data_IF_032598701544
#
_entry.id   IF_032598701544
#
_cell.length_a   1.000
_cell.length_b   1.000
_cell.length_c   1.000
_cell.angle_alpha   90.00
_cell.angle_beta   90.00
_cell.angle_gamma   90.00
#
_symmetry.space_group_name_H-M   'P 1'
#
loop_
_entity.id
_entity.type
_entity.pdbx_description
1 polymer ?
#
# COMPACT_ATOMS: atom_id res chain seq x y z
N UNK A 1 -8.54 20.54 14.32
CA UNK A 1 -9.68 19.91 12.84
C UNK A 1 -10.99 20.18 13.56
N UNK A 2 -11.34 21.84 13.41
CA UNK A 2 -12.47 22.20 13.77
C UNK A 2 -13.97 21.83 12.52
N UNK A 3 -14.82 21.18 13.27
CA UNK A 3 -15.51 20.44 12.25
C UNK A 3 -16.63 21.59 12.22
N UNK A 4 -16.93 22.66 13.02
CA UNK A 4 -17.48 23.58 13.17
C UNK A 4 -18.35 24.49 11.22
N UNK A 5 -19.36 23.56 10.97
CA UNK A 5 -20.16 23.89 9.89
C UNK A 5 -20.33 22.52 9.09
N UNK A 6 -20.26 21.30 9.36
CA UNK A 6 -21.18 20.48 9.42
C UNK A 6 -22.56 20.16 10.14
N UNK A 7 -23.98 19.34 9.74
CA UNK A 7 -24.14 18.87 10.32
C UNK A 7 -24.09 17.93 11.86
N UNK A 8 -25.01 18.01 12.46
CA UNK A 8 -24.93 17.22 14.04
C UNK A 8 -24.04 15.96 13.78
N UNK A 9 -24.90 14.86 12.33
CA UNK A 9 -24.95 13.60 12.34
C UNK A 9 -23.34 13.38 11.46
N UNK A 10 -23.23 14.60 10.37
CA UNK A 10 -22.07 14.66 10.11
C UNK A 10 -20.47 14.44 10.70
N UNK A 11 -20.89 15.70 11.14
CA UNK A 11 -20.13 16.01 12.33
C UNK A 11 -19.23 14.95 13.59
N UNK A 12 -20.27 14.05 13.93
CA UNK A 12 -20.66 13.08 14.47
C UNK A 12 -19.45 11.91 13.95
N UNK A 13 -19.96 11.23 12.53
CA UNK A 13 -19.13 10.58 11.89
C UNK A 13 -17.64 10.34 11.53
N UNK A 14 -17.48 12.16 11.24
CA UNK A 14 -16.06 12.66 11.32
C UNK A 14 -15.35 12.77 12.09
N UNK A 15 -15.92 13.41 13.33
CA UNK A 15 -15.13 13.31 14.73
C UNK A 15 -14.54 11.87 15.32
N UNK A 16 -15.74 10.78 14.94
CA UNK A 16 -15.53 9.15 15.33
C UNK A 16 -14.67 8.57 14.14
N UNK A 17 -14.40 8.86 12.89
CA UNK A 17 -13.19 8.47 12.16
C UNK A 17 -11.93 8.88 12.70
N UNK A 18 -12.16 10.29 12.82
CA UNK A 18 -10.95 11.09 13.80
C UNK A 18 -10.53 10.42 14.94
N UNK A 19 -10.89 9.81 15.53
CA UNK A 19 -11.01 8.93 17.24
C UNK A 19 -10.70 7.66 17.21
N UNK A 20 -10.97 6.77 15.94
CA UNK A 20 -10.89 5.27 15.47
C UNK A 20 -9.29 5.26 15.76
N UNK A 21 -9.16 3.96 16.71
CA UNK A 21 -8.02 3.20 17.30
C UNK A 21 -7.89 2.46 15.85
N UNK A 22 -6.28 2.61 15.45
CA UNK A 22 -5.61 1.60 13.97
C UNK A 22 -5.32 0.58 15.09
N UNK A 23 -5.83 -0.42 14.31
CA UNK A 23 -4.89 -1.80 14.80
C UNK A 23 -4.16 -2.29 13.11
N UNK A 24 -2.85 -3.03 13.12
CA UNK A 24 -2.46 -3.33 12.49
C UNK A 24 -1.50 -4.26 13.23
N UNK A 25 -1.97 -5.39 12.08
CA UNK A 25 -1.59 -6.76 12.22
C UNK A 25 -0.97 -7.72 11.58
N UNK A 26 0.74 -7.69 12.59
CA UNK A 26 2.28 -7.82 11.57
C UNK A 26 2.31 -9.29 12.24
N UNK A 27 2.10 -10.27 11.22
CA UNK A 27 2.01 -11.54 11.38
C UNK A 27 3.37 -12.19 10.37
N UNK A 28 3.81 -13.16 10.31
CA UNK A 28 5.03 -14.29 9.39
C UNK A 28 5.28 -15.08 10.31
N UNK A 29 5.91 -16.04 10.03
CA UNK A 29 6.39 -17.32 10.15
C UNK A 29 8.07 -17.03 10.57
N UNK A 30 8.06 -18.15 11.80
CA UNK A 30 9.56 -17.70 12.94
C UNK A 30 10.54 -17.62 12.50
N UNK A 31 11.10 -16.44 12.50
CA UNK A 31 12.53 -16.26 12.60
C UNK A 31 11.97 -14.93 10.88
N UNK A 32 11.10 -14.97 10.84
CA UNK A 32 10.59 -14.00 9.20
C UNK A 32 11.34 -12.57 9.70
N UNK A 33 11.45 -12.10 10.84
CA UNK A 33 11.74 -10.32 11.03
C UNK A 33 10.98 -9.86 11.20
N UNK A 34 9.59 -10.58 12.11
CA UNK A 34 8.44 -9.42 12.42
C UNK A 34 8.78 -8.19 13.07
N UNK A 35 9.73 -8.97 14.50
CA UNK A 35 10.23 -7.62 15.44
C UNK A 35 10.97 -6.15 14.99
N UNK A 36 11.56 -6.90 13.68
CA UNK A 36 12.66 -6.17 13.08
C UNK A 36 12.40 -5.11 12.84
N UNK A 37 10.67 -5.41 11.53
CA UNK A 37 9.79 -4.55 11.50
C UNK A 37 9.04 -3.19 11.99
N UNK A 38 8.60 -4.11 13.14
CA UNK A 38 7.95 -3.51 14.50
C UNK A 38 8.77 -2.70 14.81
N UNK A 39 10.08 -2.73 15.26
CA UNK A 39 11.06 -1.69 15.67
C UNK A 39 11.25 -0.52 15.07
N UNK A 40 11.50 -0.85 13.70
CA UNK A 40 11.72 0.47 12.66
C UNK A 40 10.19 0.95 11.73
N UNK A 41 9.22 0.43 12.02
CA UNK A 41 8.07 1.09 12.09
C UNK A 41 7.85 1.92 13.62
N UNK A 42 7.85 1.73 14.48
CA UNK A 42 7.97 2.35 15.84
C UNK A 42 8.91 3.54 15.93
N UNK A 43 10.32 3.38 15.28
CA UNK A 43 10.89 4.30 15.37
C UNK A 43 11.39 5.65 14.27
N UNK A 44 10.65 5.19 12.79
CA UNK A 44 10.75 5.90 11.95
C UNK A 44 9.24 6.44 11.32
N UNK A 45 7.93 5.52 11.79
CA UNK A 45 6.56 5.97 11.13
C UNK A 45 6.21 6.32 12.14
N UNK A 46 5.83 5.96 13.61
CA UNK A 46 5.22 6.36 14.80
C UNK A 46 5.42 7.17 15.73
N UNK A 47 6.35 8.24 15.40
CA UNK A 47 6.48 9.29 16.13
C UNK A 47 5.43 9.69 16.19
N UNK A 48 5.68 10.12 17.56
CA UNK A 48 4.53 11.10 18.57
C UNK A 48 3.60 9.89 18.99
N UNK A 49 2.76 9.46 18.55
CA UNK A 49 1.85 8.71 18.79
C UNK A 49 2.09 7.84 20.19
N UNK A 50 0.49 7.61 20.45
CA UNK A 50 0.45 6.74 21.65
C UNK A 50 0.02 5.12 21.16
N UNK A 51 0.93 4.19 21.27
CA UNK A 51 1.19 3.40 20.74
C UNK A 51 1.08 1.97 21.95
N UNK A 52 0.20 0.75 21.82
CA UNK A 52 -0.21 0.04 22.68
C UNK A 52 0.52 -1.19 21.52
N UNK A 53 1.65 -1.84 21.90
CA UNK A 53 2.20 -3.28 21.43
C UNK A 53 1.68 -4.30 22.01
N UNK A 54 0.94 -5.52 21.57
CA UNK A 54 0.69 -6.97 21.89
C UNK A 54 1.12 -7.67 21.22
N UNK A 55 2.35 -8.32 21.90
CA UNK A 55 2.88 -9.39 21.40
C UNK A 55 2.75 -10.91 22.19
N UNK A 56 2.49 -12.33 21.49
CA UNK A 56 2.11 -13.34 21.56
C UNK A 56 3.27 -14.18 21.16
N UNK A 57 4.31 -14.27 22.24
CA UNK A 57 5.44 -14.81 21.79
C UNK A 57 5.61 -16.20 23.03
N UNK A 58 5.77 -17.13 22.46
CA UNK A 58 6.35 -18.56 23.69
C UNK A 58 7.73 -18.66 23.94
N UNK A 59 7.74 -17.28 25.05
CA UNK A 59 9.45 -17.46 25.78
C UNK A 59 9.37 -15.95 26.20
N UNK A 60 10.29 -16.33 27.21
CA UNK A 60 10.48 -14.86 28.18
C UNK A 60 11.61 -13.66 27.25
N UNK A 61 11.01 -13.50 26.41
CA UNK A 61 12.38 -12.04 26.15
C UNK A 61 11.12 -11.21 25.56
N UNK A 62 10.42 -9.74 26.09
CA UNK A 62 9.90 -8.88 25.52
C UNK A 62 10.73 -8.33 24.38
N UNK A 63 10.67 -7.35 23.63
CA UNK A 63 11.26 -6.04 23.22
C UNK A 63 11.87 -5.13 24.49
N UNK A 64 13.46 -5.13 24.69
CA UNK A 64 13.82 -4.48 25.42
C UNK A 64 13.12 -3.10 25.47
N UNK A 65 12.20 -2.74 26.73
CA UNK A 65 11.49 -1.31 27.23
C UNK A 65 12.48 -0.49 26.90
N UNK A 66 13.94 -0.80 27.29
CA UNK A 66 14.88 0.46 27.23
C UNK A 66 14.93 1.37 25.77
N UNK A 67 14.80 0.23 24.57
CA UNK A 67 15.18 0.78 23.31
C UNK A 67 13.42 1.96 23.14
N UNK A 68 12.45 1.55 23.20
CA UNK A 68 11.34 2.36 23.19
C UNK A 68 11.18 3.38 23.96
N UNK A 69 12.05 3.41 24.96
CA UNK A 69 11.75 4.90 26.02
C UNK A 69 12.82 6.10 24.94
N UNK A 70 13.65 5.42 24.09
CA UNK A 70 14.10 6.86 23.05
C UNK A 70 13.50 7.27 21.90
N UNK A 71 12.57 6.34 21.31
CA UNK A 71 11.93 7.01 20.58
C UNK A 71 10.92 7.72 20.10
N UNK A 72 10.73 8.51 21.51
CA UNK A 72 9.95 9.69 22.03
C UNK A 72 8.19 9.02 21.59
N UNK A 73 8.28 7.74 21.70
CA UNK A 73 6.77 6.87 21.56
C UNK A 73 6.38 6.54 22.78
N UNK A 74 4.53 6.58 23.35
CA UNK A 74 4.58 6.26 24.34
C UNK A 74 3.87 4.59 24.28
N UNK A 75 4.83 3.90 24.70
CA UNK A 75 4.25 2.35 24.54
C UNK A 75 4.11 1.92 25.23
N UNK A 76 3.09 0.47 25.51
CA UNK A 76 3.00 -0.24 26.23
C UNK A 76 2.78 -1.59 25.82
N UNK A 77 3.73 -2.24 26.74
CA UNK A 77 4.00 -3.49 26.06
C UNK A 77 2.71 -4.86 26.96
N UNK A 78 2.02 -5.32 26.67
CA UNK A 78 1.40 -6.14 26.81
C UNK A 78 1.65 -7.86 26.61
N UNK A 79 1.88 -8.52 27.21
CA UNK A 79 2.22 -9.85 26.95
C UNK A 79 0.53 -10.83 27.27
N UNK A 80 0.10 -11.13 26.49
CA UNK A 80 -0.87 -11.66 26.65
C UNK A 80 -0.91 -13.35 25.49
N UNK A 81 -0.85 -14.33 26.97
CA UNK A 81 -1.07 -15.47 26.83
C UNK A 81 -1.57 -15.97 25.45
N UNK A 82 -1.15 -16.89 24.72
CA UNK A 82 -1.62 -17.88 23.64
C UNK A 82 -3.08 -17.26 23.24
N UNK A 83 -2.91 -16.24 22.19
CA UNK A 83 -4.07 -15.59 21.32
C UNK A 83 -4.50 -16.73 20.57
N UNK A 84 -3.77 -17.41 20.25
CA UNK A 84 -4.15 -18.94 19.31
C UNK A 84 -4.56 -20.34 20.39
N UNK A 85 -4.79 -20.33 21.99
CA UNK A 85 -5.11 -21.34 22.19
C UNK A 85 -6.23 -21.43 23.13
N UNK A 86 -6.37 -19.87 23.62
CA UNK A 86 -7.84 -19.16 24.69
C UNK A 86 -9.01 -18.57 24.19
N UNK A 87 -9.00 -19.08 23.00
CA UNK A 87 -10.50 -18.14 22.59
C UNK A 87 -10.67 -16.90 22.38
N UNK A 88 -11.53 -16.71 21.37
CA UNK A 88 -11.54 -15.39 21.10
C UNK A 88 -12.78 -14.18 21.98
N UNK A 89 -12.72 -14.88 23.50
CA UNK A 89 -13.49 -14.29 24.34
C UNK A 89 -12.28 -13.47 25.40
N UNK A 90 -11.25 -14.05 25.52
CA UNK A 90 -10.36 -13.11 26.28
C UNK A 90 -9.41 -12.20 25.47
N UNK A 91 -9.48 -12.52 24.35
CA UNK A 91 -8.54 -11.35 23.58
C UNK A 91 -9.31 -10.39 23.43
N UNK A 92 -10.57 -10.55 23.00
CA UNK A 92 -11.34 -9.61 23.31
C UNK A 92 -11.53 -8.68 24.97
N UNK A 93 -11.52 -9.40 25.72
CA UNK A 93 -11.75 -8.57 27.18
C UNK A 93 -10.18 -7.46 26.88
N UNK A 94 -8.60 -8.43 26.49
CA UNK A 94 -7.90 -7.39 26.50
C UNK A 94 -7.74 -6.72 26.03
N UNK A 95 -8.18 -6.68 24.67
CA UNK A 95 -8.51 -5.26 24.03
C UNK A 95 -9.62 -4.05 24.37
N UNK A 96 -10.92 -4.44 24.55
CA UNK A 96 -11.74 -3.58 26.18
C UNK A 96 -10.73 -3.07 26.73
N UNK A 97 -9.66 -3.49 28.07
CA UNK A 97 -8.73 -3.30 28.82
C UNK A 97 -7.94 -2.41 28.24
N UNK A 98 -7.57 -2.59 26.77
CA UNK A 98 -6.63 -1.40 26.28
C UNK A 98 -7.09 -0.34 25.82
N UNK A 99 -7.96 -0.42 25.52
CA UNK A 99 -9.27 1.15 25.25
C UNK A 99 -9.54 1.87 26.00
N UNK A 100 -9.88 1.26 27.42
CA UNK A 100 -10.53 1.72 28.44
C UNK A 100 -9.45 2.64 29.40
N UNK A 101 -7.82 1.52 29.50
CA UNK A 101 -6.77 2.68 30.01
C UNK A 101 -5.97 3.16 29.25
N UNK A 102 -5.78 3.50 28.06
CA UNK A 102 -4.82 4.17 27.72
C UNK A 102 -5.29 4.49 26.67
N UNK A 103 -6.69 4.25 25.57
CA UNK A 103 -7.50 5.36 24.11
C UNK A 103 -6.04 5.32 23.59
N UNK A 104 -5.41 4.29 23.31
CA UNK A 104 -4.45 4.60 21.97
C UNK A 104 -4.43 5.28 20.75
N UNK A 105 -4.03 5.45 20.16
CA UNK A 105 -4.15 6.32 18.36
C UNK A 105 -4.11 4.71 17.33
N UNK A 106 -3.14 3.70 18.03
CA UNK A 106 -2.59 2.96 17.21
C UNK A 106 -2.29 1.75 18.30
N UNK A 107 -2.64 0.38 17.75
CA UNK A 107 -2.61 -0.83 18.33
C UNK A 107 -1.55 -1.95 17.60
N UNK A 108 -0.34 -2.29 17.58
CA UNK A 108 0.28 -3.07 16.72
C UNK A 108 -0.09 -4.89 17.30
N UNK A 109 -0.08 -5.35 16.87
CA UNK A 109 -0.35 -6.96 17.32
C UNK A 109 0.40 -7.95 16.65
N UNK A 110 1.39 -8.53 17.30
CA UNK A 110 2.65 -8.97 16.86
C UNK A 110 2.19 -10.67 17.37
N UNK A 111 1.42 -11.70 16.58
CA UNK A 111 0.73 -12.99 17.02
C UNK A 111 1.92 -13.66 16.42
N UNK A 112 1.71 -15.02 17.35
CA UNK A 112 2.41 -16.06 17.26
C UNK A 112 3.04 -16.66 16.07
N UNK A 113 4.23 -16.81 15.58
CA UNK A 113 4.91 -16.90 14.45
C UNK A 113 4.55 -18.38 13.39
N UNK A 114 3.48 -18.97 14.03
CA UNK A 114 2.67 -20.16 13.72
C UNK A 114 1.31 -20.48 13.94
N UNK A 115 0.68 -19.09 14.32
CA UNK A 115 -0.64 -18.82 14.43
C UNK A 115 -1.11 -18.23 12.79
N UNK A 116 -2.62 -18.35 12.69
CA UNK A 116 -3.15 -18.13 11.28
C UNK A 116 -3.34 -16.48 11.20
N UNK A 117 -2.96 -15.97 10.68
CA UNK A 117 -3.71 -14.09 10.67
C UNK A 117 -4.81 -14.64 10.43
N UNK A 118 -5.78 -15.33 9.42
CA UNK A 118 -7.56 -15.06 9.59
C UNK A 118 -7.88 -15.44 11.01
N UNK A 119 -7.16 -15.86 11.78
CA UNK A 119 -7.86 -16.31 13.32
C UNK A 119 -7.66 -14.74 13.93
N UNK A 120 -6.77 -13.81 13.72
CA UNK A 120 -6.21 -13.03 14.89
C UNK A 120 -7.25 -11.61 13.98
N UNK A 121 -7.37 -11.85 12.47
CA UNK A 121 -8.32 -10.92 12.23
C UNK A 121 -9.53 -10.95 12.48
N UNK A 122 -10.14 -12.10 12.54
CA UNK A 122 -11.58 -12.64 13.06
C UNK A 122 -11.87 -12.09 14.36
N UNK A 123 -10.59 -12.57 15.44
CA UNK A 123 -10.98 -11.91 16.60
C UNK A 123 -11.11 -10.60 16.88
N UNK A 124 -10.08 -9.85 16.02
CA UNK A 124 -10.12 -8.34 16.51
C UNK A 124 -11.73 -7.60 15.59
N UNK A 125 -11.87 -8.47 14.46
CA UNK A 125 -13.28 -8.06 13.66
C UNK A 125 -14.90 -8.27 14.68
N UNK A 126 -14.49 -8.71 15.73
CA UNK A 126 -15.31 -9.16 16.24
C UNK A 126 -15.42 -8.39 17.91
N UNK A 127 -14.39 -7.21 18.13
CA UNK A 127 -14.15 -6.36 19.24
C UNK A 127 -14.73 -4.94 18.34
N UNK A 128 -14.58 -5.19 17.27
CA UNK A 128 -14.69 -3.90 16.66
C UNK A 128 -16.49 -3.68 16.27
N UNK A 129 -17.11 -4.07 16.55
CA UNK A 129 -18.58 -4.03 17.06
C UNK A 129 -18.74 -3.46 18.34
N UNK A 130 -18.18 -3.29 19.09
CA UNK A 130 -18.26 -2.95 20.75
C UNK A 130 -17.34 -1.67 21.46
N UNK A 131 -16.04 -1.38 20.18
CA UNK A 131 -15.26 -0.83 20.76
C UNK A 131 -15.00 0.42 19.31
N UNK A 132 -14.38 1.16 19.64
CA UNK A 132 -13.97 2.45 18.29
C UNK A 132 -12.46 1.99 17.78
N UNK A 133 -12.55 0.95 17.21
CA UNK A 133 -11.81 0.43 16.58
C UNK A 133 -11.39 0.00 15.91
N UNK A 134 -10.43 -0.15 14.71
CA UNK A 134 -10.69 -0.49 13.04
C UNK A 134 -9.20 -1.50 13.13
N UNK A 135 -9.60 -2.69 11.97
CA UNK A 135 -8.68 -2.88 11.44
C UNK A 135 -7.78 -2.51 10.08
N UNK A 136 -6.80 -1.40 10.76
CA UNK A 136 -6.00 -0.86 9.58
C UNK A 136 -5.41 -1.62 8.29
N UNK A 137 -4.47 -2.43 9.11
CA UNK A 137 -3.25 -3.44 8.37
C UNK A 137 -3.04 -4.95 8.60
N UNK A 138 -3.15 -6.06 7.29
CA UNK A 138 -2.94 -6.79 7.37
C UNK A 138 -1.78 -7.46 6.94
N UNK A 139 -0.54 -7.59 7.67
CA UNK A 139 0.75 -7.86 7.00
C UNK A 139 1.28 -9.29 7.35
N UNK A 140 2.21 -9.53 6.67
CA UNK A 140 2.74 -10.90 6.20
C UNK A 140 4.09 -10.68 6.22
N UNK A 141 4.81 -10.86 7.05
CA UNK A 141 6.63 -10.90 7.05
C UNK A 141 6.83 -12.35 6.43
N UNK A 142 7.64 -12.39 5.24
CA UNK A 142 7.82 -13.59 4.84
C UNK A 142 9.60 -13.57 3.90
N UNK A 143 10.55 -13.95 5.17
CA UNK A 143 11.52 -14.37 4.62
C UNK A 143 11.82 -15.22 3.03
N UNK A 144 12.37 -14.24 2.21
CA UNK A 144 11.88 -14.88 0.51
C UNK A 144 13.11 -15.96 0.54
N UNK A 145 13.60 -16.47 1.27
CA UNK A 145 14.92 -17.57 1.20
C UNK A 145 14.31 -18.67 1.40
N UNK A 146 12.85 -18.91 2.22
CA UNK A 146 12.32 -20.08 2.75
C UNK A 146 10.87 -20.36 2.33
N UNK A 147 10.18 -19.40 1.67
CA UNK A 147 8.96 -19.41 0.88
C UNK A 147 8.17 -20.57 0.26
N UNK A 148 8.95 -21.18 -0.38
CA UNK A 148 9.00 -22.50 -1.19
C UNK A 148 9.13 -23.60 -0.22
N UNK A 149 9.86 -23.57 0.63
CA UNK A 149 9.96 -24.82 1.64
C UNK A 149 8.91 -24.87 3.28
N UNK A 150 8.56 -22.98 3.34
CA UNK A 150 7.42 -22.95 4.42
C UNK A 150 5.78 -23.51 3.63
N UNK A 151 5.86 -22.88 2.72
CA UNK A 151 4.59 -23.92 1.88
C UNK A 151 4.16 -25.00 1.71
N UNK A 152 5.33 -26.04 1.23
CA UNK A 152 5.35 -27.17 1.23
C UNK A 152 4.98 -27.73 2.88
N UNK A 153 5.96 -27.39 3.73
CA UNK A 153 6.04 -28.30 5.05
C UNK A 153 5.12 -27.59 6.02
N UNK A 154 4.71 -26.50 5.71
CA UNK A 154 3.54 -25.83 6.61
C UNK A 154 2.68 -24.88 6.31
N UNK A 155 2.07 -25.67 5.29
CA UNK A 155 1.31 -24.77 4.11
C UNK A 155 -0.23 -24.64 5.09
N UNK A 156 -0.28 -25.35 6.04
CA UNK A 156 -2.02 -25.26 7.35
C UNK A 156 -1.57 -23.39 7.07
N UNK A 157 -0.40 -22.98 7.68
CA UNK A 157 -0.30 -21.81 8.78
C UNK A 157 0.20 -20.75 8.17
N UNK A 158 1.27 -21.26 7.26
CA UNK A 158 2.31 -20.39 6.21
C UNK A 158 1.15 -19.77 4.74
N UNK A 159 0.43 -20.91 4.21
CA UNK A 159 -0.04 -20.20 3.08
C UNK A 159 -1.42 -19.71 3.45
N UNK A 160 -2.08 -19.79 4.75
CA UNK A 160 -3.13 -18.95 5.70
C UNK A 160 -2.21 -17.44 5.71
N UNK A 161 -1.27 -17.12 6.22
CA UNK A 161 -0.47 -15.81 6.67
C UNK A 161 -0.25 -15.15 5.52
N UNK A 162 -0.04 -15.86 3.95
CA UNK A 162 -0.33 -15.20 3.07
C UNK A 162 -1.25 -15.22 2.31
N UNK A 163 -2.29 -16.11 1.94
CA UNK A 163 -3.70 -15.55 1.56
C UNK A 163 -4.46 -14.75 2.62
N UNK A 164 -4.33 -14.26 3.82
CA UNK A 164 -4.68 -13.15 4.34
C UNK A 164 -4.57 -12.21 4.72
N UNK A 165 -2.85 -11.98 3.89
CA UNK A 165 -2.31 -10.62 3.65
C UNK A 165 -2.91 -9.78 3.29
N UNK A 166 -3.00 -8.21 3.49
CA UNK A 166 -3.22 -7.41 2.59
C UNK A 166 -2.15 -6.56 1.84
N UNK A 167 -0.71 -7.30 2.59
CA UNK A 167 0.45 -6.66 2.45
C UNK A 167 1.33 -7.66 2.62
N UNK A 168 2.23 -7.48 1.85
CA UNK A 168 3.37 -8.94 2.35
C UNK A 168 4.52 -8.14 2.33
N UNK A 169 4.91 -8.36 3.53
CA UNK A 169 6.34 -7.62 3.13
C UNK A 169 7.83 -8.30 3.02
N UNK A 170 8.47 -8.89 1.79
CA UNK A 170 10.04 -9.65 1.46
C UNK A 170 10.76 -9.42 2.77
N UNK A 171 11.18 -9.95 3.77
CA UNK A 171 12.72 -9.68 4.11
C UNK A 171 14.00 -10.61 3.70
N UNK A 172 15.12 -10.32 3.50
CA UNK A 172 16.22 -10.90 2.92
C UNK A 172 16.34 -10.83 1.77
N UNK A 173 15.73 -10.09 0.87
CA UNK A 173 15.80 -9.80 -0.16
C UNK A 173 17.33 -9.73 -0.97
N UNK A 174 18.00 -8.87 -0.39
CA UNK A 174 19.23 -8.70 -0.61
C UNK A 174 20.33 -9.83 -0.38
N UNK A 175 19.53 -10.94 -0.26
CA UNK A 175 20.48 -12.08 0.35
C UNK A 175 20.02 -13.15 -0.53
N UNK A 176 19.23 -12.52 -1.67
CA UNK A 176 19.35 -13.57 -2.70
C UNK A 176 19.29 -13.28 -4.15
N UNK A 177 19.37 -14.13 -5.13
CA UNK A 177 19.47 -13.62 -6.81
C UNK A 177 18.15 -13.54 -7.06
N UNK A 178 18.05 -12.86 -7.90
CA UNK A 178 16.63 -11.97 -8.86
C UNK A 178 15.86 -13.66 -8.68
N UNK A 179 16.30 -13.97 -9.49
CA UNK A 179 15.66 -15.72 -10.02
C UNK A 179 14.67 -16.12 -8.95
N UNK A 180 15.76 -15.78 -7.60
CA UNK A 180 15.26 -16.27 -6.67
C UNK A 180 13.96 -16.38 -6.18
N UNK A 181 14.14 -14.50 -5.91
CA UNK A 181 13.01 -13.11 -5.72
C UNK A 181 12.02 -13.87 -6.79
N UNK A 182 12.07 -13.68 -7.79
CA UNK A 182 11.01 -14.02 -8.68
C UNK A 182 10.12 -15.31 -8.93
N UNK A 183 10.99 -16.13 -8.32
CA UNK A 183 10.54 -17.60 -8.20
C UNK A 183 10.00 -17.62 -6.87
N UNK A 184 10.12 -16.72 -6.05
CA UNK A 184 9.36 -16.73 -4.93
C UNK A 184 8.18 -15.83 -4.59
N UNK A 185 8.13 -14.82 -5.46
CA UNK A 185 6.59 -13.86 -5.71
C UNK A 185 5.97 -14.68 -6.89
N UNK A 186 6.53 -15.86 -7.58
CA UNK A 186 4.96 -16.50 -8.54
C UNK A 186 4.13 -17.24 -7.50
N UNK A 187 5.23 -17.73 -6.75
CA UNK A 187 4.34 -18.65 -5.39
C UNK A 187 3.25 -17.77 -4.87
N UNK A 188 4.03 -16.38 -4.01
CA UNK A 188 3.15 -15.93 -3.43
C UNK A 188 1.61 -15.36 -3.76
N UNK A 189 2.25 -15.10 -5.40
CA UNK A 189 1.37 -14.08 -6.27
C UNK A 189 -0.47 -15.48 -6.54
N UNK A 190 0.72 -17.18 -6.87
CA UNK A 190 -0.90 -17.91 -6.71
C UNK A 190 -1.59 -17.76 -5.82
N UNK A 191 -1.11 -17.96 -4.32
CA UNK A 191 -1.96 -17.38 -3.23
C UNK A 191 -2.68 -16.82 -3.19
N UNK A 192 -2.09 -15.23 -3.47
CA UNK A 192 -2.63 -14.08 -3.19
C UNK A 192 -2.24 -12.99 -4.45
N UNK A 193 -3.14 -12.93 -5.37
CA UNK A 193 -2.76 -11.75 -6.27
C UNK A 193 -3.45 -10.41 -5.80
N UNK A 194 -3.86 -10.41 -4.70
CA UNK A 194 -4.04 -8.92 -4.72
C UNK A 194 -3.27 -8.19 -3.38
N UNK A 195 -2.41 -9.14 -2.98
CA UNK A 195 -1.75 -8.35 -1.90
C UNK A 195 -0.84 -7.06 -2.26
N UNK A 196 -0.14 -5.98 -1.79
CA UNK A 196 0.88 -5.11 -2.10
C UNK A 196 2.14 -6.36 -1.39
N UNK A 197 3.05 -6.39 -2.38
CA UNK A 197 4.56 -7.06 -1.74
C UNK A 197 5.06 -6.00 -2.08
N UNK A 198 6.03 -5.52 -1.01
CA UNK A 198 7.32 -5.31 -0.88
C UNK A 198 8.44 -6.38 -0.85
N UNK A 199 8.76 -5.47 -1.91
CA UNK A 199 10.57 -6.74 -2.55
C UNK A 199 11.64 -5.93 -2.61
N UNK A 200 11.77 -4.50 -1.87
CA UNK A 200 13.29 -3.69 -1.78
C UNK A 200 13.66 -4.20 -0.20
N UNK A 201 14.57 -4.01 -0.45
CA UNK A 201 15.29 -4.08 1.17
C UNK A 201 14.80 -3.11 1.99
N UNK A 202 14.13 -3.32 3.30
CA UNK A 202 14.33 -2.61 4.00
C UNK A 202 14.80 -1.55 4.40
N UNK A 203 16.28 -1.45 4.43
CA UNK A 203 17.35 -1.13 4.63
C UNK A 203 17.30 0.93 3.98
N UNK A 204 16.85 0.18 3.22
CA UNK A 204 16.39 1.06 1.38
C UNK A 204 15.44 1.82 1.89
N UNK A 205 14.33 1.59 2.11
CA UNK A 205 13.11 2.28 2.43
C UNK A 205 12.96 2.77 4.15
N UNK A 206 12.41 3.90 4.24
CA UNK A 206 12.15 4.55 5.15
C UNK A 206 10.65 4.13 6.17
N UNK A 207 10.40 4.14 7.37
CA UNK A 207 9.03 3.58 7.65
C UNK A 207 8.15 3.89 7.11
N UNK A 208 8.04 5.54 7.15
CA UNK A 208 6.69 6.35 6.59
C UNK A 208 6.56 5.34 5.16
N UNK A 209 7.39 4.99 4.26
CA UNK A 209 7.40 4.35 2.96
C UNK A 209 6.70 2.65 2.75
N UNK A 210 7.38 2.03 4.10
CA UNK A 210 6.76 0.76 4.57
C UNK A 210 5.11 1.22 4.91
N UNK A 211 4.89 2.16 5.89
CA UNK A 211 3.78 2.16 6.52
C UNK A 211 2.56 2.83 5.57
N UNK A 212 3.00 3.46 4.39
CA UNK A 212 2.24 4.16 3.54
C UNK A 212 2.18 2.80 2.49
N UNK A 213 2.47 1.40 2.01
CA UNK A 213 2.09 0.39 1.52
C UNK A 213 1.30 -0.66 2.22
N UNK A 214 1.69 -0.57 3.43
CA UNK A 214 0.35 -1.50 4.36
C UNK A 214 -0.67 -0.30 4.58
N UNK A 215 -1.03 0.85 4.63
CA UNK A 215 -2.32 1.21 4.57
C UNK A 215 -2.89 1.43 3.48
N UNK A 216 -2.20 1.32 2.36
CA UNK A 216 -2.85 0.43 0.62
C UNK A 216 -2.95 1.69 0.31
N UNK A 217 -1.76 2.90 0.28
CA UNK A 217 -1.42 3.88 -0.49
C UNK A 217 -1.96 3.67 -2.09
N UNK A 218 -2.92 4.74 -1.97
CA UNK A 218 -3.51 5.31 -4.07
C UNK A 218 -2.95 4.15 -5.13
N UNK A 219 -3.03 3.91 -5.81
CA UNK A 219 -2.52 2.96 -7.45
C UNK A 219 -1.55 4.16 -8.06
N UNK A 220 -0.64 3.89 -8.16
CA UNK A 220 -0.12 4.39 -9.14
C UNK A 220 -0.39 4.77 -10.43
N UNK A 221 -1.83 4.25 -10.91
CA UNK A 221 -2.19 4.63 -11.96
C UNK A 221 -3.39 5.54 -11.31
N UNK A 222 -4.41 5.17 -9.85
CA UNK A 222 -5.42 6.31 -9.64
C UNK A 222 -4.40 7.75 -9.32
N UNK A 223 -3.52 7.74 -8.93
CA UNK A 223 -2.64 8.97 -8.88
C UNK A 223 -2.04 9.75 -10.23
N UNK A 224 -2.10 9.19 -11.01
CA UNK A 224 -1.93 9.63 -12.63
C UNK A 224 -2.96 9.95 -13.01
N UNK A 225 -4.40 9.32 -13.18
CA UNK A 225 -5.60 9.47 -12.99
C UNK A 225 -5.74 10.83 -12.70
N UNK A 226 -5.84 11.36 -11.27
CA UNK A 226 -5.78 12.30 -10.42
C UNK A 226 -4.83 13.45 -10.90
N UNK A 227 -3.72 13.27 -11.01
CA UNK A 227 -3.25 14.25 -11.94
C UNK A 227 -3.73 14.88 -13.27
N UNK A 228 -3.98 13.81 -14.55
CA UNK A 228 -4.75 14.03 -15.04
C UNK A 228 -5.70 15.09 -15.30
N UNK A 229 -6.54 14.77 -14.57
CA UNK A 229 -7.93 15.35 -14.03
C UNK A 229 -7.53 16.73 -13.32
N UNK A 230 -6.80 17.42 -12.63
CA UNK A 230 -6.43 18.42 -12.20
C UNK A 230 -5.19 19.28 -13.23
N UNK A 231 -4.63 18.46 -14.24
CA UNK A 231 -4.32 19.59 -15.39
C UNK A 231 -5.24 19.81 -16.30
N UNK A 232 -6.82 19.52 -16.54
CA UNK A 232 -7.67 19.84 -17.35
C UNK A 232 -8.11 21.45 -16.59
N UNK A 233 -7.72 21.99 -16.92
CA UNK A 233 -8.01 23.49 -17.01
C UNK A 233 -8.75 24.36 -17.66
N UNK A 234 -9.86 25.31 -17.63
CA UNK A 234 -9.89 25.51 -19.28
C UNK A 234 -8.77 26.80 -19.53
N UNK A 235 -8.72 26.60 -20.44
CA UNK A 235 -7.53 27.66 -21.06
C UNK A 235 -7.91 29.09 -21.51
N UNK A 236 -9.20 29.00 -21.50
CA UNK A 236 -10.00 30.36 -21.72
C UNK A 236 -10.15 31.33 -20.26
N UNK A 237 -10.87 30.86 -19.28
CA UNK A 237 -11.03 31.31 -18.66
C UNK A 237 -10.38 30.77 -16.83
N UNK A 238 -9.36 29.91 -17.05
CA UNK A 238 -8.62 29.19 -15.71
C UNK A 238 -9.06 28.48 -14.45
N UNK A 239 -10.37 27.92 -14.53
CA UNK A 239 -11.00 27.53 -13.62
C UNK A 239 -11.26 25.69 -13.63
N UNK A 240 -10.86 25.43 -12.97
CA UNK A 240 -10.63 23.59 -12.70
C UNK A 240 -12.57 23.30 -12.79
N UNK A 241 -12.60 21.61 -13.89
CA UNK A 241 -13.72 21.89 -13.54
C UNK A 241 -14.36 21.00 -12.70
N UNK A 242 -15.43 21.62 -12.18
CA UNK A 242 -15.82 20.54 -10.99
C UNK A 242 -17.19 19.67 -11.25
N UNK A 243 -17.17 18.16 -11.00
CA UNK A 243 -18.27 17.61 -11.68
C UNK A 243 -19.29 17.60 -10.73
N UNK A 244 -18.65 18.39 -9.54
CA UNK A 244 -20.44 18.04 -8.46
C UNK A 244 -21.46 19.63 -8.27
N UNK A 245 -20.84 20.40 -9.12
CA UNK A 245 -21.55 21.79 -8.82
C UNK A 245 -22.42 21.76 -10.06
N UNK A 246 -23.22 20.82 -10.14
CA UNK A 246 -24.57 21.38 -11.04
C UNK A 246 -26.06 21.59 -10.28
N UNK A 247 -25.81 22.67 -10.12
CA UNK A 247 -26.98 23.77 -9.69
C UNK A 247 -26.55 24.93 -9.20
N UNK A 248 -26.43 25.69 -10.27
CA UNK A 248 -26.66 27.68 -9.56
C UNK A 248 -26.86 28.41 -10.60
N UNK A 249 -27.70 28.92 -11.29
CA UNK A 249 -28.10 30.37 -11.94
C UNK A 249 -26.87 31.14 -13.07
N UNK A 250 -26.32 30.52 -13.96
CA UNK A 250 -25.77 31.37 -14.71
C UNK A 250 -26.29 33.02 -14.79
N UNK A 251 -26.10 33.83 -13.96
CA UNK A 251 -25.88 35.25 -14.25
C UNK A 251 -24.66 35.69 -14.31
N UNK A 252 -23.82 35.99 -15.37
CA UNK A 252 -22.25 36.13 -15.65
C UNK A 252 -22.25 36.02 -17.31
N UNK A 253 -22.58 36.95 -17.79
CA UNK A 253 -21.85 36.98 -19.56
C UNK A 253 -20.45 36.58 -19.68
N UNK A 254 -20.65 35.47 -19.94
CA UNK A 254 -19.10 34.95 -20.12
C UNK A 254 -19.78 34.68 -22.10
N UNK A 255 -18.76 35.44 -22.78
CA UNK A 255 -19.07 35.76 -24.32
C UNK A 255 -18.70 34.66 -25.31
N UNK A 256 -19.34 33.51 -24.91
CA UNK A 256 -19.13 32.01 -25.89
C UNK A 256 -20.27 32.25 -26.30
N UNK A 257 -20.20 32.30 -28.02
CA UNK A 257 -21.09 32.38 -29.31
C UNK A 257 -22.03 31.06 -28.52
N UNK A 258 -23.19 30.49 -28.44
CA UNK A 258 -24.22 29.68 -28.59
C UNK A 258 -23.85 28.97 -29.95
N UNK A 259 -23.12 27.81 -29.58
CA UNK A 259 -23.02 26.22 -30.59
C UNK A 259 -23.82 25.37 -29.79
N UNK A 260 -24.98 25.12 -30.18
CA UNK A 260 -25.65 24.09 -29.87
C UNK A 260 -24.80 22.67 -30.06
N UNK A 261 -24.08 22.02 -29.15
CA UNK A 261 -23.13 21.30 -29.46
C UNK A 261 -24.26 20.29 -27.97
N UNK A 262 -24.59 19.15 -28.33
CA UNK A 262 -24.28 18.49 -27.50
C UNK A 262 -23.63 17.35 -26.96
N UNK A 263 -22.97 17.62 -26.33
CA UNK A 263 -21.75 17.51 -25.46
C UNK A 263 -22.28 16.00 -24.67
N UNK A 264 -22.55 15.03 -25.42
CA UNK A 264 -22.15 13.66 -24.21
C UNK A 264 -20.90 13.51 -23.65
N UNK A 265 -21.36 14.06 -22.81
CA UNK A 265 -20.32 13.78 -21.39
C UNK A 265 -19.71 12.04 -21.76
N UNK A 266 -18.77 12.11 -22.25
CA UNK A 266 -18.25 10.95 -22.16
C UNK A 266 -17.06 10.78 -20.73
N UNK A 267 -17.61 10.38 -19.92
CA UNK A 267 -16.66 9.67 -18.29
C UNK A 267 -15.32 9.69 -19.28
N UNK A 268 -13.88 10.45 -18.84
CA UNK A 268 -12.42 10.03 -19.00
C UNK A 268 -12.39 8.18 -19.12
N UNK A 269 -13.47 7.58 -18.22
CA UNK A 269 -13.58 5.90 -17.89
C UNK A 269 -13.88 5.40 -19.02
N UNK A 270 -14.31 6.03 -19.61
CA UNK A 270 -15.02 5.31 -20.65
C UNK A 270 -14.14 5.43 -22.24
N UNK A 271 -13.70 6.05 -21.88
CA UNK A 271 -12.23 6.17 -23.11
C UNK A 271 -11.22 5.83 -23.47
N UNK A 272 -10.57 5.78 -21.94
CA UNK A 272 -8.88 5.28 -21.62
C UNK A 272 -9.40 4.62 -20.16
N UNK A 273 -7.95 3.91 -20.87
CA UNK A 273 -7.73 2.64 -19.90
C UNK A 273 -6.48 2.63 -19.33
N UNK A 274 -5.95 2.27 -18.10
CA UNK A 274 -5.16 2.29 -17.83
C UNK A 274 -4.34 0.77 -17.37
N UNK A 275 -2.59 0.54 -17.79
CA UNK A 275 -2.40 -0.55 -17.56
C UNK A 275 -1.52 -0.52 -16.45
N UNK A 276 -1.14 -1.43 -15.24
CA UNK A 276 -0.48 -0.43 -14.08
C UNK A 276 0.15 -2.03 -13.91
N UNK A 277 1.16 -1.88 -13.40
CA UNK A 277 1.75 -3.55 -12.86
C UNK A 277 3.33 -2.69 -11.63
N UNK A 278 3.58 -4.02 -10.78
CA UNK A 278 4.28 -4.00 -10.02
C UNK A 278 5.04 -5.35 -9.87
N UNK A 279 6.41 -4.94 -10.09
CA UNK A 279 8.02 -5.52 -10.66
C UNK A 279 9.06 -5.88 -9.85
N UNK A 280 9.53 -6.83 -9.33
CA UNK A 280 10.48 -6.48 -8.87
C UNK A 280 11.65 -6.51 -9.65
N UNK A 281 11.63 -6.69 -11.19
CA UNK A 281 12.26 -6.80 -11.93
C UNK A 281 13.31 -5.72 -11.59
N UNK A 282 14.60 -5.76 -12.42
CA UNK A 282 15.78 -4.96 -12.43
C UNK A 282 15.81 -4.18 -13.59
N UNK A 283 16.52 -2.94 -14.29
CA UNK A 283 15.91 -2.36 -15.10
C UNK A 283 17.41 -1.31 -16.03
N UNK A 284 18.36 -1.72 -16.80
CA UNK A 284 19.05 -0.38 -17.21
C UNK A 284 18.35 0.46 -18.18
N UNK A 285 19.08 1.66 -17.39
CA UNK A 285 18.83 3.22 -18.20
C UNK A 285 18.82 2.65 -19.50
N UNK A 286 19.85 2.06 -20.31
CA UNK A 286 19.58 2.04 -21.76
C UNK A 286 18.23 1.07 -22.35
N UNK A 287 18.18 0.10 -21.18
CA UNK A 287 16.51 -0.77 -21.47
C UNK A 287 15.72 0.33 -21.43
N UNK A 288 15.28 1.00 -20.82
CA UNK A 288 14.07 1.64 -20.23
C UNK A 288 14.03 2.64 -21.68
N UNK A 289 15.35 3.44 -22.20
CA UNK A 289 15.18 4.71 -23.01
C UNK A 289 14.83 3.73 -24.16
N UNK A 290 15.13 2.41 -24.63
CA UNK A 290 14.91 2.14 -25.94
C UNK A 290 13.45 1.48 -25.50
N UNK A 291 12.18 1.03 -24.44
CA UNK A 291 11.10 0.65 -23.91
C UNK A 291 10.69 1.97 -24.16
N UNK A 292 10.93 3.07 -24.10
CA UNK A 292 10.42 4.36 -23.86
C UNK A 292 10.12 5.02 -25.27
N UNK A 293 11.09 5.03 -25.99
CA UNK A 293 11.20 5.06 -27.31
C UNK A 293 9.98 4.54 -27.88
N UNK A 294 9.89 3.40 -27.88
CA UNK A 294 9.01 2.36 -28.87
C UNK A 294 7.97 2.52 -28.21
N UNK A 295 7.43 3.11 -26.46
CA UNK A 295 6.14 3.88 -26.41
C UNK A 295 5.92 4.73 -26.87
N UNK A 296 6.53 5.83 -27.29
CA UNK A 296 6.30 7.30 -27.78
C UNK A 296 6.02 7.26 -29.20
N UNK A 297 6.97 6.37 -30.19
CA UNK A 297 6.55 6.39 -31.57
C UNK A 297 5.80 5.05 -32.27
N UNK A 298 5.90 4.00 -31.32
CA UNK A 298 4.93 2.63 -31.56
C UNK A 298 3.67 2.76 -31.58
N UNK A 299 2.68 2.59 -32.22
CA UNK A 299 1.12 2.68 -32.96
C UNK A 299 0.94 0.88 -32.08
N UNK A 300 1.97 0.17 -31.93
CA UNK A 300 1.56 -1.07 -32.04
C UNK A 300 1.02 -1.83 -30.64
N UNK A 301 0.90 -0.56 -29.32
CA UNK A 301 1.03 -0.65 -28.14
C UNK A 301 -0.41 -0.13 -27.56
N UNK A 302 -1.30 1.22 -28.96
CA UNK A 302 -2.43 1.40 -28.43
C UNK A 302 -1.83 2.82 -28.75
N UNK A 303 -2.83 3.60 -28.41
CA UNK A 303 -2.86 5.62 -28.15
C UNK A 303 -2.26 5.23 -26.67
N UNK A 304 -1.19 5.73 -26.67
CA UNK A 304 -0.01 5.68 -25.33
C UNK A 304 -0.91 7.33 -24.82
N UNK A 305 -1.05 7.85 -24.28
CA UNK A 305 -1.35 9.37 -23.34
C UNK A 305 -0.80 10.03 -22.21
N UNK A 306 -0.12 8.79 -21.61
CA UNK A 306 0.72 8.90 -20.21
C UNK A 306 1.40 7.36 -19.86
N UNK A 307 2.89 7.98 -19.42
CA UNK A 307 3.34 6.53 -18.72
C UNK A 307 4.17 6.76 -17.81
N UNK A 308 3.95 6.08 -16.26
CA UNK A 308 5.25 7.21 -15.65
C UNK A 308 5.38 5.21 -14.69
N UNK A 309 6.42 5.47 -14.24
CA UNK A 309 6.92 4.55 -13.56
C UNK A 309 8.44 4.62 -12.39
N UNK A 310 8.79 4.26 -11.88
CA UNK A 310 9.53 3.94 -10.56
C UNK A 310 10.41 2.69 -10.27
N UNK A 311 11.38 2.04 -11.18
CA UNK A 311 11.88 1.08 -11.13
C UNK A 311 13.43 0.95 -10.65
N UNK A 312 13.35 -0.61 -10.30
CA UNK A 312 14.72 -0.53 -9.66
C UNK A 312 15.71 -0.59 -10.75
N UNK A 313 16.73 -0.19 -10.58
CA UNK A 313 18.22 -0.21 -11.82
C UNK A 313 19.06 -1.10 -11.71
N UNK A 314 19.68 -2.14 -12.85
CA UNK A 314 20.33 -2.87 -12.48
C UNK A 314 21.77 -2.88 -11.60
N UNK A 315 22.08 -1.30 -11.96
CA UNK A 315 23.12 -1.16 -11.69
C UNK A 315 23.40 -0.46 -10.24
N UNK A 316 22.38 -0.75 -9.73
CA UNK A 316 22.00 0.30 -8.37
C UNK A 316 21.04 1.91 -8.37
N UNK A 317 20.17 2.28 -7.16
CA UNK A 317 19.48 3.21 -7.42
C UNK A 317 17.72 2.42 -7.99
N UNK A 318 17.75 3.69 -8.23
CA UNK A 318 15.76 3.69 -8.73
C UNK A 318 16.01 4.96 -10.42
N UNK A 319 15.40 4.10 -11.18
CA UNK A 319 14.87 4.71 -12.40
C UNK A 319 13.68 5.49 -12.47
N UNK A 320 13.12 6.76 -12.51
CA UNK A 320 11.83 7.42 -12.82
C UNK A 320 12.05 7.63 -13.84
N UNK A 321 10.43 7.26 -14.82
CA UNK A 321 10.24 7.91 -15.89
C UNK A 321 8.64 8.43 -16.31
N UNK A 322 8.95 9.21 -16.57
CA UNK A 322 7.66 10.16 -17.11
C UNK A 322 7.74 10.49 -18.79
N UNK A 323 6.58 10.30 -18.94
CA UNK A 323 6.15 9.92 -20.56
C UNK A 323 5.09 10.36 -21.17
N UNK A 324 5.11 11.67 -21.97
CA UNK A 324 3.91 11.96 -22.99
C UNK A 324 3.94 11.76 -24.56
N UNK A 325 3.27 11.49 -25.02
CA UNK A 325 3.25 11.48 -26.86
C UNK A 325 4.70 12.66 -27.46
N UNK A 326 5.29 11.90 -27.48
CA UNK A 326 6.53 12.69 -28.45
C UNK A 326 7.83 13.23 -27.20
N UNK A 327 7.49 13.08 -26.37
CA UNK A 327 8.41 13.30 -24.97
C UNK A 327 8.39 12.13 -23.93
N UNK A 328 9.56 12.16 -23.31
CA UNK A 328 10.01 11.36 -22.26
C UNK A 328 10.91 11.80 -21.16
N UNK A 329 11.05 12.15 -19.96
CA UNK A 329 12.14 12.05 -19.13
C UNK A 329 12.38 10.56 -18.22
N UNK A 330 14.07 10.46 -18.24
CA UNK A 330 14.45 9.57 -17.12
C UNK A 330 15.18 10.20 -16.22
N UNK A 331 15.50 9.81 -15.11
CA UNK A 331 15.57 10.93 -13.91
C UNK A 331 16.00 9.66 -12.63
N UNK A 332 16.93 9.56 -12.15
CA UNK A 332 17.13 8.99 -10.74
C UNK A 332 16.50 9.33 -9.83
N UNK A 333 15.90 8.44 -8.64
CA UNK A 333 15.06 8.88 -8.14
C UNK A 333 15.52 7.79 -6.31
N UNK A 334 14.85 8.12 -5.56
CA UNK A 334 14.96 7.32 -4.49
C UNK A 334 14.18 6.17 -4.00
N UNK A 335 14.92 4.76 -3.49
CA UNK A 335 13.90 4.12 -3.77
C UNK A 335 12.28 4.10 -3.52
N UNK A 336 11.33 2.89 -3.92
CA UNK A 336 10.00 2.63 -3.39
C UNK A 336 10.26 1.49 -3.01
N UNK A 337 9.04 1.37 -2.23
CA UNK A 337 8.58 -0.31 -1.92
C UNK A 337 8.73 -1.54 -2.14
N UNK A 338 8.40 -1.73 -3.80
CA UNK A 338 8.31 -2.03 -5.45
C UNK A 338 8.89 -1.40 -6.51
N UNK A 339 9.35 -2.13 -7.34
CA UNK A 339 9.01 -1.46 -8.78
C UNK A 339 7.92 -1.17 -9.50
N UNK A 340 7.24 -0.26 -9.60
CA UNK A 340 5.85 -0.05 -10.22
C UNK A 340 6.11 1.25 -11.50
N UNK A 341 4.86 0.52 -12.56
CA UNK A 341 4.75 1.22 -13.57
C UNK A 341 3.50 1.45 -13.90
N UNK A 342 2.51 2.54 -15.11
CA UNK A 342 1.55 2.69 -15.24
C UNK A 342 1.44 3.09 -16.55
N UNK A 343 0.65 2.83 -17.28
CA UNK A 343 0.15 3.54 -18.55
C UNK A 343 -1.00 3.47 -18.76
N UNK A 344 -0.99 4.74 -19.51
CA UNK A 344 -2.99 5.35 -19.92
C UNK A 344 -2.81 5.31 -21.30
N UNK A 345 -4.10 5.01 -21.29
CA UNK A 345 -4.04 5.12 -23.10
C UNK A 345 -5.62 4.60 -23.55
N UNK A 346 -5.57 4.63 -24.92
CA UNK A 346 -7.04 4.13 -25.32
C UNK A 346 -6.78 2.94 -26.42
N UNK A 347 -7.13 1.85 -26.33
CA UNK A 347 -6.96 0.74 -27.07
C UNK A 347 -5.47 -0.03 -26.52
N UNK A 348 -4.98 -0.15 -25.60
CA UNK A 348 -3.81 -0.48 -24.41
C UNK A 348 -3.97 -2.04 -25.44
N UNK A 349 -2.78 -2.21 -25.59
CA UNK A 349 -2.24 -3.70 -26.18
C UNK A 349 -1.61 -4.23 -24.88
N UNK A 350 -2.42 -4.49 -24.08
CA UNK A 350 -1.54 -5.16 -22.59
C UNK A 350 -0.50 -6.27 -23.01
N UNK A 351 -1.09 -7.43 -23.55
CA UNK A 351 -0.01 -8.25 -23.73
C UNK A 351 1.16 -8.05 -24.66
N UNK A 352 1.72 -7.13 -25.24
CA UNK A 352 2.47 -6.55 -26.13
C UNK A 352 3.04 -5.58 -25.21
N UNK A 353 2.64 -4.83 -24.01
CA UNK A 353 3.20 -4.19 -22.91
C UNK A 353 4.07 -4.67 -22.04
N UNK A 354 3.50 -6.34 -21.61
CA UNK A 354 3.95 -6.74 -20.77
C UNK A 354 5.42 -7.42 -21.22
N UNK A 355 5.09 -8.09 -22.35
CA UNK A 355 6.45 -8.18 -23.73
C UNK A 355 7.25 -7.36 -23.62
N UNK A 356 7.30 -6.64 -23.94
CA UNK A 356 8.10 -4.50 -23.96
C UNK A 356 8.66 -4.32 -22.58
N UNK A 357 8.29 -4.63 -21.65
CA UNK A 357 8.54 -4.17 -20.23
C UNK A 357 9.35 -6.02 -20.00
N UNK A 358 8.79 -6.66 -20.61
CA UNK A 358 9.92 -8.26 -20.46
C UNK A 358 8.95 -8.89 -18.57
N UNK A 359 7.70 -8.40 -18.66
CA UNK A 359 7.09 -9.21 -17.33
C UNK A 359 5.90 -9.91 -17.35
N UNK A 360 6.29 -10.65 -19.12
CA UNK A 360 5.36 -11.97 -19.63
C UNK A 360 5.85 -13.25 -18.90
#
# INVERSE_FOLDING_TARGET
LHFEGYSEPLRDILERRVYMTKIDIISGFLGAGKTTLIKKLIKEAFAGQQIVLIENEFGEIGIDGGFLKDAGVNITEMNSGCICCSLVGDFGKALQEVMERFAPARIVIEPSGVGKLSDVRKAVENVEKDCDIKVNSLVTVADVSKVKMYMKNFGEFYNNQIESAGTIILSRTQKVSQEKLDAALALIREKNPEAVIITTPWDELSGEQILGAMEKSVSLADELLHQMEEEEVCPVCGHHYDPEEHDHHHDHECGCEEHDHHHHHHHADEVFTSWGRETAKQFTREQMEKILHNLSEGEEYGVILRAKGILPNENGGWIYFDLVPGEYELREGQPDYTGRLCVIGSKLQEEKLEQLFGLA
#
